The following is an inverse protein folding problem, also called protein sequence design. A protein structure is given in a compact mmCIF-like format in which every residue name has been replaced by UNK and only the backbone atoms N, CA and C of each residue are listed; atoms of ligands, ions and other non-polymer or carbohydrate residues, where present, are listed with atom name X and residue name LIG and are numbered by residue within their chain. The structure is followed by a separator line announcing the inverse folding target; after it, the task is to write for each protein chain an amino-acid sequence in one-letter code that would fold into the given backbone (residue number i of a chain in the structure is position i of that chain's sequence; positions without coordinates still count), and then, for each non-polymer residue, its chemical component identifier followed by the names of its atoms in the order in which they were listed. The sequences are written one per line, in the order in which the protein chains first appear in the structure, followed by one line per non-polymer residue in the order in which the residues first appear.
data_IF_268963809813
#
_entry.id   IF_268963809813
#
_cell.length_a   1.000
_cell.length_b   1.000
_cell.length_c   1.000
_cell.angle_alpha   90.00
_cell.angle_beta   90.00
_cell.angle_gamma   90.00
#
_symmetry.space_group_name_H-M   'P 1'
#
loop_
_entity.id
_entity.type
_entity.pdbx_description
1 polymer ?
#
# COMPACT_ATOMS: atom_id res chain seq x y z
N UNK A 1 16.10 -3.47 -0.46
CA UNK A 1 15.99 -4.18 0.48
C UNK A 1 14.91 -4.15 1.43
N UNK A 2 13.59 -4.08 1.57
CA UNK A 2 12.47 -4.14 2.27
C UNK A 2 12.23 -3.36 3.57
N UNK A 3 13.39 -4.41 4.21
CA UNK A 3 13.83 -4.37 5.91
C UNK A 3 14.39 -2.43 5.85
N UNK A 4 15.27 -2.51 5.14
CA UNK A 4 15.76 -0.91 5.47
C UNK A 4 14.24 0.17 5.04
N UNK A 5 13.44 -0.02 4.46
CA UNK A 5 12.02 0.86 4.11
C UNK A 5 11.27 1.03 5.32
N UNK A 6 11.12 -0.41 5.72
CA UNK A 6 10.25 -0.27 7.35
C UNK A 6 10.63 -0.06 8.19
N UNK A 7 12.32 -0.07 8.57
CA UNK A 7 13.20 0.77 9.46
C UNK A 7 13.06 1.76 10.01
N UNK A 8 13.00 2.53 8.58
CA UNK A 8 13.21 4.32 8.28
C UNK A 8 11.92 4.85 8.81
N UNK A 9 10.60 4.24 7.80
CA UNK A 9 9.34 4.68 8.12
C UNK A 9 8.97 4.43 10.06
N UNK A 10 9.10 3.47 10.03
CA UNK A 10 8.74 3.16 11.67
C UNK A 10 9.80 4.00 12.65
N UNK A 11 10.79 4.18 12.17
CA UNK A 11 11.62 5.08 13.02
C UNK A 11 11.49 6.78 13.17
N UNK A 12 11.25 7.29 12.02
CA UNK A 12 11.24 8.24 11.89
C UNK A 12 9.77 8.85 11.50
N UNK A 13 8.73 7.59 11.49
CA UNK A 13 7.45 8.52 11.20
C UNK A 13 5.98 7.84 12.41
N UNK A 14 6.79 6.24 13.05
CA UNK A 14 5.59 5.87 13.25
C UNK A 14 4.82 4.84 12.63
N UNK A 15 5.34 4.53 10.92
CA UNK A 15 4.53 4.22 10.30
C UNK A 15 5.14 2.24 9.70
N UNK A 16 4.36 1.88 9.82
CA UNK A 16 4.34 0.00 9.41
C UNK A 16 3.67 0.03 8.36
N UNK A 17 4.88 -1.01 7.75
CA UNK A 17 4.54 -1.64 6.36
C UNK A 17 3.55 -2.46 6.13
N UNK A 18 1.96 -2.87 5.97
CA UNK A 18 1.89 -4.37 5.82
C UNK A 18 1.68 -4.63 4.43
N UNK A 19 2.25 -5.68 4.17
CA UNK A 19 2.29 -6.21 3.21
C UNK A 19 1.07 -6.80 2.30
N UNK A 20 0.39 -6.27 1.64
CA UNK A 20 -0.70 -7.26 1.21
C UNK A 20 -0.83 -8.61 0.42
N UNK A 21 -1.33 -9.80 0.77
CA UNK A 21 -1.42 -10.96 0.41
C UNK A 21 -2.19 -11.20 -1.13
N UNK A 22 -1.74 -11.27 -2.17
CA UNK A 22 -2.47 -11.51 -3.30
C UNK A 22 -3.09 -12.62 -3.31
N UNK A 23 -3.05 -13.90 -2.62
CA UNK A 23 -3.66 -15.17 -2.39
C UNK A 23 -4.72 -15.22 -1.88
N UNK A 24 -4.50 -14.18 -0.93
CA UNK A 24 -5.85 -14.48 0.19
C UNK A 24 -7.45 -13.24 -0.20
N UNK A 25 -8.32 -13.79 -1.07
CA UNK A 25 -9.06 -12.73 -1.02
C UNK A 25 -10.50 -13.40 0.28
N UNK A 26 -10.14 -14.38 0.42
CA UNK A 26 -11.28 -14.56 1.67
C UNK A 26 -10.60 -15.66 2.63
N UNK A 27 -10.32 -15.13 4.12
CA UNK A 27 -10.32 -15.54 4.91
C UNK A 27 -9.82 -14.85 6.12
N UNK A 28 -8.55 -13.66 6.27
CA UNK A 28 -8.75 -12.86 7.46
C UNK A 28 -9.84 -11.34 7.39
N UNK A 29 -10.12 -11.70 8.45
CA UNK A 29 -11.25 -10.12 8.73
C UNK A 29 -10.08 -9.19 8.76
N UNK A 30 -9.31 -9.34 9.22
CA UNK A 30 -7.85 -8.69 8.92
C UNK A 30 -7.16 -7.82 7.72
N UNK A 31 -7.43 -8.38 6.49
CA UNK A 31 -6.87 -8.24 5.25
C UNK A 31 -8.30 -7.42 4.56
N UNK A 32 -9.05 -7.71 4.56
CA UNK A 32 -10.56 -7.34 4.55
C UNK A 32 -10.54 -5.81 5.03
N UNK A 33 -10.62 -5.71 6.54
CA UNK A 33 -10.17 -4.26 7.06
C UNK A 33 -9.09 -3.44 6.81
N UNK A 34 -8.12 -4.03 6.34
CA UNK A 34 -6.92 -3.43 5.97
C UNK A 34 -6.95 -2.79 4.27
N UNK A 35 -7.51 -3.62 3.30
CA UNK A 35 -7.85 -3.30 2.04
C UNK A 35 -9.31 -2.28 2.24
N UNK A 36 -9.70 -2.52 2.90
CA UNK A 36 -11.26 -0.89 3.36
C UNK A 36 -10.69 0.19 3.87
N UNK A 37 -9.49 -0.13 4.85
CA UNK A 37 -9.04 1.36 5.43
C UNK A 37 -8.15 2.18 4.30
N UNK A 38 -7.29 1.21 3.61
CA UNK A 38 -6.22 1.65 2.40
C UNK A 38 -7.18 2.54 1.72
N UNK A 39 -8.26 2.36 1.24
CA UNK A 39 -9.01 3.36 0.93
C UNK A 39 -8.72 4.82 1.05
N UNK A 40 -9.12 4.89 2.87
CA UNK A 40 -8.22 6.12 3.04
C UNK A 40 -7.13 6.96 3.24
N UNK A 41 -6.13 5.72 3.56
CA UNK A 41 -4.47 6.10 3.32
C UNK A 41 -4.52 6.39 2.11
N UNK A 42 -3.19 7.60 2.29
CA UNK A 42 -2.97 8.05 1.31
C UNK A 42 -1.73 7.46 0.12
N UNK A 43 -1.16 6.20 0.19
CA UNK A 43 -0.38 5.80 -0.49
C UNK A 43 -0.03 3.87 -0.36
N UNK A 44 0.33 3.73 -1.69
CA UNK A 44 0.88 2.30 -1.98
C UNK A 44 2.31 1.74 -1.79
N UNK A 45 3.16 1.23 -1.55
CA UNK A 45 4.62 0.84 -2.03
C UNK A 45 4.65 -0.36 -2.67
N UNK A 46 5.26 0.10 -3.79
CA UNK A 46 5.23 -1.63 -4.83
C UNK A 46 6.96 -1.87 -4.33
N UNK A 47 6.50 -3.04 -4.96
CA UNK A 47 8.24 -3.82 -4.80
C UNK A 47 8.13 -4.46 -6.43
N UNK A 48 8.47 -4.08 -7.43
CA UNK A 48 8.78 -5.44 -8.63
C UNK A 48 10.06 -5.56 -9.12
N UNK A 49 10.20 -6.65 -8.84
CA UNK A 49 11.73 -7.50 -8.83
C UNK A 49 12.52 -6.62 -7.93
N UNK A 50 13.38 -5.91 -8.03
CA UNK A 50 14.48 -4.86 -7.35
C UNK A 50 14.49 -3.76 -7.50
N UNK A 51 13.23 -3.23 -7.97
CA UNK A 51 12.70 -2.00 -8.09
C UNK A 51 11.50 -1.57 -7.12
N UNK A 52 11.83 -0.29 -6.76
CA UNK A 52 10.59 0.21 -5.80
C UNK A 52 10.02 1.56 -6.22
N UNK A 53 8.96 1.39 -6.32
CA UNK A 53 7.95 2.92 -6.50
C UNK A 53 6.64 3.06 -5.66
N UNK A 54 5.61 3.81 -6.04
CA UNK A 54 4.78 4.08 -5.11
C UNK A 54 4.00 4.79 -5.80
N UNK A 55 2.16 3.99 -5.39
CA UNK A 55 1.49 4.62 -5.90
C UNK A 55 0.63 6.00 -4.90
N UNK A 56 0.88 6.98 -4.99
CA UNK A 56 0.06 7.72 -4.27
C UNK A 56 -1.32 8.64 -4.35
N UNK A 57 -2.16 8.92 -3.53
CA UNK A 57 -3.33 10.15 -3.82
C UNK A 57 -2.80 11.36 -3.32
N UNK A 58 -3.44 12.55 -3.81
CA UNK A 58 -3.36 13.72 -3.53
C UNK A 58 -4.73 14.26 -2.82
N UNK A 59 -4.43 15.41 -1.93
CA UNK A 59 -5.53 15.79 -1.70
C UNK A 59 -6.47 16.31 -2.04
N UNK A 60 -6.08 17.10 -3.00
CA UNK A 60 -6.45 18.11 -4.71
C UNK A 60 -6.90 17.36 -5.51
N UNK A 61 -7.38 15.33 -5.82
CA UNK A 61 -7.25 15.00 -6.77
C UNK A 61 -7.57 13.59 -6.27
N UNK A 62 -8.88 13.51 -4.98
CA UNK A 62 -9.14 11.90 -4.33
C UNK A 62 -9.59 10.99 -5.12
N UNK A 63 -10.06 11.39 -6.02
CA UNK A 63 -10.34 10.31 -7.21
C UNK A 63 -9.19 9.32 -7.84
N UNK A 64 -8.13 9.91 -7.74
CA UNK A 64 -6.99 9.17 -8.25
C UNK A 64 -5.94 8.99 -7.47
N UNK A 65 -5.14 7.68 -7.68
CA UNK A 65 -3.44 7.51 -7.57
C UNK A 65 -2.61 8.05 -8.58
N UNK A 66 -1.55 8.24 -8.55
CA UNK A 66 -0.62 9.19 -9.13
C UNK A 66 0.80 7.76 -9.28
N UNK A 67 1.33 7.40 -10.20
CA UNK A 67 2.27 6.24 -9.92
C UNK A 67 3.59 7.24 -9.82
N UNK A 68 4.63 7.18 -8.69
CA UNK A 68 5.69 7.49 -8.39
C UNK A 68 6.74 6.82 -8.88
N UNK A 69 7.26 6.55 -10.08
CA UNK A 69 8.05 6.02 -10.24
C UNK A 69 9.57 6.36 -10.69
N UNK A 70 10.29 6.35 -10.02
CA UNK A 70 11.90 7.19 -10.60
C UNK A 70 12.07 6.60 -11.84
N UNK A 71 12.29 5.82 -12.10
CA UNK A 71 13.02 5.23 -13.09
C UNK A 71 12.04 6.08 -14.67
N UNK A 72 10.93 6.00 -14.86
CA UNK A 72 9.61 6.58 -15.98
C UNK A 72 9.66 7.79 -15.33
N UNK A 73 10.40 8.87 -16.69
CA UNK A 73 10.17 10.37 -16.46
C UNK A 73 8.62 10.33 -17.31
N UNK A 74 7.60 9.38 -17.32
CA UNK A 74 6.64 9.95 -17.57
C UNK A 74 5.34 10.29 -16.51
N UNK A 75 5.26 11.33 -16.23
CA UNK A 75 4.55 12.16 -15.22
C UNK A 75 3.18 11.63 -14.72
N UNK A 76 2.46 10.49 -15.16
CA UNK A 76 1.30 10.99 -15.21
C UNK A 76 0.15 9.70 -15.86
N UNK A 77 1.06 8.69 -15.11
CA UNK A 77 -0.11 7.26 -15.22
C UNK A 77 -0.72 7.31 -13.96
N UNK A 78 -2.10 7.26 -13.98
CA UNK A 78 -3.08 7.65 -12.80
C UNK A 78 -3.93 6.21 -12.92
N UNK A 79 -4.45 6.10 -12.11
CA UNK A 79 -5.41 4.77 -11.68
C UNK A 79 -6.17 5.49 -10.98
N UNK A 80 -7.47 5.37 -11.28
CA UNK A 80 -8.82 5.77 -10.98
C UNK A 80 -9.42 4.95 -9.17
N UNK A 81 -9.36 5.25 -8.36
CA UNK A 81 -10.21 4.82 -7.27
C UNK A 81 -10.13 3.60 -6.85
N UNK A 82 -11.27 3.76 -7.86
CA UNK A 82 -12.38 2.62 -8.13
C UNK A 82 -11.57 1.29 -8.77
N UNK A 83 -10.43 1.12 -9.17
CA UNK A 83 -9.63 0.27 -9.98
C UNK A 83 -8.65 -0.07 -9.08
N UNK A 84 -8.24 0.46 -7.99
CA UNK A 84 -6.95 0.66 -7.27
C UNK A 84 -6.87 -1.24 -7.09
N UNK A 85 -7.69 -1.50 -6.61
CA UNK A 85 -7.77 -3.16 -6.22
C UNK A 85 -7.53 -4.07 -7.79
N UNK A 86 -8.31 -3.43 -8.96
CA UNK A 86 -7.56 -4.16 -10.21
C UNK A 86 -6.62 -4.07 -10.32
N UNK A 87 -5.84 -3.10 -10.33
CA UNK A 87 -4.26 -2.77 -9.97
C UNK A 87 -3.29 -3.71 -9.03
N UNK A 88 -3.92 -3.88 -7.79
CA UNK A 88 -3.02 -4.45 -6.69
C UNK A 88 -3.29 -5.81 -7.34
N UNK A 89 -4.64 -6.46 -7.73
CA UNK A 89 -4.41 -7.75 -8.36
C UNK A 89 -3.49 -8.14 -9.88
N UNK A 90 -3.22 -7.12 -10.16
CA UNK A 90 -2.90 -7.16 -11.39
C UNK A 90 -1.33 -6.87 -10.91
N UNK A 91 -0.66 -6.64 -9.74
CA UNK A 91 0.40 -6.43 -9.31
C UNK A 91 0.99 -8.00 -9.06
N UNK A 92 0.12 -8.05 -8.15
CA UNK A 92 0.20 -10.36 -8.29
C UNK A 92 0.47 -10.96 -9.11
N UNK A 93 -0.13 -10.74 -9.91
CA UNK A 93 0.11 -11.57 -11.15
C UNK A 93 1.30 -11.18 -11.85
N UNK A 94 2.08 -10.15 -11.57
CA UNK A 94 2.63 -9.92 -11.40
C UNK A 94 4.41 -9.57 -11.24
N UNK A 95 4.09 -10.72 -10.21
CA UNK A 95 4.93 -11.48 -9.30
C UNK A 95 5.73 -9.93 -8.59
N UNK A 96 4.80 -8.70 -8.01
CA UNK A 96 4.89 -7.43 -7.17
C UNK A 96 4.79 -8.08 -6.09
N UNK A 97 5.23 -7.31 -4.95
CA UNK A 97 4.82 -7.57 -3.85
C UNK A 97 4.19 -6.18 -3.18
N UNK A 98 2.93 -5.96 -3.25
CA UNK A 98 2.31 -4.40 -2.44
C UNK A 98 2.36 -4.34 -1.04
N UNK A 99 2.74 -3.35 -0.29
CA UNK A 99 3.18 -2.78 0.91
C UNK A 99 1.86 -1.69 1.10
N UNK A 100 1.44 -1.64 2.62
CA UNK A 100 0.33 -0.41 2.60
C UNK A 100 1.27 0.31 4.15
N UNK A 101 1.49 1.41 3.86
CA UNK A 101 1.97 2.34 5.20
C UNK A 101 0.39 2.05 5.67
N UNK A 102 0.44 2.55 7.04
CA UNK A 102 -0.19 2.47 8.14
C UNK A 102 0.41 2.87 9.48
N UNK A 103 -0.40 3.71 10.51
CA UNK A 103 0.36 4.32 11.64
C UNK A 103 0.40 3.12 12.22
N UNK A 104 1.29 2.91 13.05
CA UNK A 104 1.60 1.48 14.07
C UNK A 104 0.86 1.89 15.48
N UNK A 105 0.44 3.18 15.40
CA UNK A 105 -0.99 3.55 16.90
C UNK A 105 -2.21 2.90 16.47
N UNK A 106 -3.00 2.78 15.05
CA UNK A 106 -3.79 2.63 14.71
C UNK A 106 -3.98 1.17 15.07
N UNK A 107 -2.60 0.17 14.52
CA UNK A 107 -2.54 -1.17 14.77
C UNK A 107 -2.13 -1.84 16.09
N UNK A 108 -2.33 -1.35 16.43
CA UNK A 108 -1.33 -1.44 18.37
C UNK A 108 -3.16 -1.28 18.79
N UNK A 109 -4.21 0.14 18.41
CA UNK A 109 -5.04 0.09 19.36
C UNK A 109 -6.13 -1.07 18.81
N UNK A 110 -6.11 -1.64 17.64
CA UNK A 110 -7.26 -2.28 17.21
C UNK A 110 -7.03 -3.46 17.33
N UNK A 111 -6.04 -4.23 17.20
CA UNK A 111 -5.42 -5.31 17.96
C UNK A 111 -5.78 -5.90 19.41
N UNK A 112 -5.59 -4.91 19.65
CA UNK A 112 -6.00 -4.74 21.57
C UNK A 112 -7.54 -5.07 21.97
N UNK A 113 -8.21 -4.82 20.80
CA UNK A 113 -9.60 -5.24 20.71
C UNK A 113 -10.49 -6.60 20.22
N UNK A 114 -9.37 -7.45 19.75
CA UNK A 114 -9.40 -9.00 18.76
C UNK A 114 -9.22 -10.12 19.98
N UNK A 115 -8.40 -9.54 21.00
CA UNK A 115 -8.12 -10.53 22.14
C UNK A 115 -9.12 -10.61 23.37
#
# INVERSE_FOLDING_TARGET
NIQVIKNALQLQCNIELIQLDGRNVITNSENSFIRNHIFDEQALFIQQADHYFCARRFDNCPDHFFLINSLTYDKHKKIQRNRINDYIDYLHEHDSCVYVPVCANIIKWKLYHLI
#
